data_IF_758956595684
#
_entry.id   IF_758956595684
#
_cell.length_a   1.000
_cell.length_b   1.000
_cell.length_c   1.000
_cell.angle_alpha   90.00
_cell.angle_beta   90.00
_cell.angle_gamma   90.00
#
_symmetry.space_group_name_H-M   'P 1'
#
loop_
_entity.id
_entity.type
_entity.pdbx_description
1 polymer ?
#
# COMPACT_ATOMS: atom_id res chain seq x y z
N UNK A 1 17.80 -23.35 -31.73
CA UNK A 1 17.41 -24.38 -30.47
C UNK A 1 16.15 -24.17 -29.87
N UNK A 2 15.32 -25.37 -29.86
CA UNK A 2 13.86 -24.60 -28.98
C UNK A 2 14.32 -24.98 -27.64
N UNK A 3 14.66 -24.58 -26.52
CA UNK A 3 15.04 -24.15 -25.68
C UNK A 3 14.07 -24.11 -24.75
N UNK A 4 14.18 -25.41 -23.56
CA UNK A 4 13.34 -25.38 -22.54
C UNK A 4 13.43 -24.57 -21.12
N UNK A 5 12.06 -23.75 -21.24
CA UNK A 5 12.07 -23.33 -19.48
C UNK A 5 11.42 -24.28 -18.45
N UNK A 6 12.16 -23.38 -17.45
CA UNK A 6 11.56 -24.16 -16.19
C UNK A 6 10.78 -23.57 -15.30
N UNK A 7 9.73 -24.16 -14.32
CA UNK A 7 9.11 -23.56 -13.60
C UNK A 7 9.46 -24.75 -12.27
N UNK A 8 9.92 -24.06 -10.99
CA UNK A 8 10.13 -24.48 -9.95
C UNK A 8 8.49 -24.30 -9.18
N UNK A 9 7.96 -24.95 -8.54
CA UNK A 9 7.06 -24.47 -7.51
C UNK A 9 7.55 -24.93 -5.82
N UNK A 10 7.38 -23.87 -5.14
CA UNK A 10 7.91 -24.96 -3.89
C UNK A 10 6.97 -24.82 -2.42
N UNK A 11 6.53 -25.34 -1.49
CA UNK A 11 6.18 -24.99 -0.72
C UNK A 11 5.92 -23.86 -0.56
N UNK A 12 4.07 -23.60 -0.39
CA UNK A 12 4.18 -22.32 0.37
C UNK A 12 4.72 -21.98 1.58
N UNK A 13 4.74 -20.44 2.04
CA UNK A 13 4.81 -20.00 3.17
C UNK A 13 3.61 -20.36 4.00
N UNK A 14 3.38 -20.06 5.48
CA UNK A 14 2.15 -20.41 6.04
C UNK A 14 1.60 -21.03 6.23
N UNK A 15 0.00 -21.18 6.67
CA UNK A 15 -0.88 -22.32 6.43
C UNK A 15 -1.62 -22.27 5.43
N UNK A 16 -1.55 -23.44 4.38
CA UNK A 16 -2.05 -23.36 3.17
C UNK A 16 -1.20 -24.40 2.28
N UNK A 17 -2.25 -24.61 0.84
CA UNK A 17 -1.10 -25.18 -0.15
C UNK A 17 -1.48 -24.66 -1.35
N UNK A 18 -0.08 -24.88 -2.71
CA UNK A 18 -0.15 -24.41 -3.57
C UNK A 18 -0.06 -25.67 -4.73
N UNK A 19 -0.66 -25.71 -5.20
CA UNK A 19 -0.66 -26.52 -6.40
C UNK A 19 -0.79 -26.37 -7.84
N UNK A 20 0.28 -26.63 -9.04
CA UNK A 20 1.06 -28.25 -8.51
C UNK A 20 1.98 -27.71 -7.98
N UNK A 21 2.82 -28.63 -7.29
CA UNK A 21 4.35 -28.44 -6.61
C UNK A 21 5.23 -29.46 -7.37
N UNK A 22 6.31 -28.67 -7.39
CA UNK A 22 7.59 -29.55 -8.24
C UNK A 22 8.54 -28.65 -9.25
N UNK A 23 9.25 -29.58 -9.93
CA UNK A 23 9.68 -28.82 -11.27
C UNK A 23 9.10 -29.50 -12.59
N UNK A 24 8.66 -28.22 -13.64
CA UNK A 24 8.52 -28.09 -14.54
C UNK A 24 9.64 -28.10 -15.73
N UNK A 25 9.51 -28.75 -16.93
CA UNK A 25 10.39 -29.32 -17.72
C UNK A 25 9.22 -28.45 -18.92
N UNK A 26 9.27 -27.46 -19.79
CA UNK A 26 8.43 -26.95 -20.27
C UNK A 26 9.10 -27.06 -21.73
N UNK A 27 9.23 -28.03 -22.77
CA UNK A 27 10.08 -27.84 -24.21
C UNK A 27 9.69 -26.59 -25.28
N UNK A 28 7.58 -27.10 -25.19
CA UNK A 28 7.21 -26.42 -26.55
C UNK A 28 6.57 -24.96 -25.47
N UNK A 29 6.59 -23.62 -26.47
CA UNK A 29 6.57 -22.47 -26.07
C UNK A 29 5.93 -21.62 -26.99
N UNK A 30 5.85 -20.58 -26.56
CA UNK A 30 4.82 -20.16 -25.56
C UNK A 30 3.79 -21.64 -24.88
N UNK A 31 3.66 -20.92 -23.24
CA UNK A 31 2.68 -22.07 -22.81
C UNK A 31 2.38 -21.66 -21.37
N UNK A 32 1.47 -22.01 -20.93
CA UNK A 32 0.91 -21.12 -19.58
C UNK A 32 1.14 -22.33 -18.48
N UNK A 33 1.23 -21.97 -16.79
CA UNK A 33 1.12 -22.99 -15.86
C UNK A 33 0.29 -22.81 -15.51
N UNK A 34 -1.18 -22.75 -14.67
CA UNK A 34 -1.86 -23.16 -13.96
C UNK A 34 -1.67 -22.78 -12.33
N UNK A 35 -1.50 -22.18 -11.44
CA UNK A 35 -1.28 -22.56 -9.91
C UNK A 35 -2.66 -22.23 -9.25
N UNK A 36 -2.96 -22.84 -8.02
CA UNK A 36 -3.91 -22.69 -7.02
C UNK A 36 -3.81 -22.62 -5.82
N UNK A 37 -4.29 -21.52 -4.62
CA UNK A 37 -3.33 -21.62 -3.80
C UNK A 37 -4.94 -22.26 -2.40
N UNK A 38 -4.53 -22.95 -1.81
CA UNK A 38 -5.61 -23.31 -1.02
C UNK A 38 -5.44 -23.18 0.33
N UNK A 39 -6.12 -21.58 0.97
CA UNK A 39 -5.47 -21.43 2.64
C UNK A 39 -6.06 -22.63 3.20
N UNK A 40 -5.50 -22.86 4.54
CA UNK A 40 -6.11 -24.00 5.65
C UNK A 40 -7.15 -22.74 6.74
N UNK A 41 -7.62 -23.41 7.26
CA UNK A 41 -8.81 -22.87 8.38
C UNK A 41 -8.56 -21.54 9.03
N UNK A 42 -9.03 -20.60 9.07
CA UNK A 42 -8.34 -19.03 10.00
C UNK A 42 -7.32 -18.62 9.11
N UNK A 43 -6.60 -18.63 8.15
CA UNK A 43 -5.77 -18.18 6.93
C UNK A 43 -6.19 -17.84 5.55
N UNK A 44 -5.37 -16.68 4.97
CA UNK A 44 -5.83 -16.39 3.84
C UNK A 44 -4.63 -16.15 2.91
N UNK A 45 -4.59 -16.34 1.61
CA UNK A 45 -3.65 -16.03 0.47
C UNK A 45 -3.22 -15.00 0.64
N UNK A 46 -2.05 -14.32 1.23
CA UNK A 46 -1.55 -12.63 0.70
C UNK A 46 -1.54 -12.48 -0.69
N UNK A 47 -0.50 -12.93 -1.50
CA UNK A 47 -0.21 -13.18 -2.78
C UNK A 47 0.50 -14.49 -3.13
N UNK A 48 0.55 -14.60 -5.09
CA UNK A 48 1.67 -15.34 -5.43
C UNK A 48 3.01 -14.57 -5.42
N UNK A 49 4.14 -14.77 -5.56
CA UNK A 49 5.62 -14.39 -6.21
C UNK A 49 5.74 -15.24 -7.45
N UNK A 50 6.93 -14.72 -8.11
CA UNK A 50 7.43 -15.41 -9.08
C UNK A 50 9.00 -15.05 -8.92
N UNK A 51 10.07 -15.65 -8.72
CA UNK A 51 11.31 -15.00 -8.56
C UNK A 51 11.51 -14.39 -7.41
N UNK A 52 10.56 -14.21 -6.23
CA UNK A 52 10.81 -13.18 -5.19
C UNK A 52 9.83 -12.36 -5.16
N UNK A 53 9.42 -11.59 -6.88
CA UNK A 53 8.88 -10.91 -6.63
C UNK A 53 6.85 -11.07 -6.20
N UNK A 54 6.40 -10.47 -5.58
CA UNK A 54 4.86 -10.30 -5.35
C UNK A 54 4.33 -9.69 -6.70
N UNK A 55 3.50 -10.96 -7.13
CA UNK A 55 2.79 -10.63 -8.07
C UNK A 55 0.97 -9.69 -7.66
N UNK A 56 0.82 -8.93 -8.90
CA UNK A 56 -0.98 -8.04 -8.65
C UNK A 56 -1.74 -9.56 -8.34
N UNK A 57 -2.86 -8.97 -7.40
CA UNK A 57 -3.75 -9.65 -6.85
C UNK A 57 -4.26 -10.23 -8.04
N UNK A 58 -4.80 -11.65 -8.00
CA UNK A 58 -4.99 -12.62 -9.00
C UNK A 58 -6.13 -13.61 -7.84
N UNK A 59 -6.88 -13.47 -6.60
CA UNK A 59 -7.08 -14.51 -5.97
C UNK A 59 -6.39 -15.45 -5.68
N UNK A 60 -6.91 -16.72 -5.68
CA UNK A 60 -6.78 -17.72 -5.48
C UNK A 60 -6.25 -18.87 -6.55
N UNK A 61 -6.30 -18.31 -7.78
CA UNK A 61 -5.45 -18.73 -9.06
C UNK A 61 -4.62 -17.41 -9.78
N UNK A 62 -3.54 -18.24 -9.75
CA UNK A 62 -2.61 -17.74 -10.93
C UNK A 62 -1.73 -18.19 -12.04
N UNK A 63 -2.00 -17.46 -12.98
CA UNK A 63 -1.58 -18.24 -14.46
C UNK A 63 -0.13 -17.49 -14.86
N UNK A 64 0.75 -18.36 -14.84
CA UNK A 64 2.10 -17.95 -14.99
C UNK A 64 2.13 -18.28 -16.27
N UNK A 65 2.43 -17.09 -17.88
CA UNK A 65 2.50 -17.24 -19.01
C UNK A 65 4.20 -17.47 -19.04
N UNK A 66 4.14 -18.27 -19.93
CA UNK A 66 5.89 -18.46 -19.96
C UNK A 66 6.02 -18.50 -21.50
N UNK A 67 6.93 -17.77 -22.12
CA UNK A 67 7.47 -17.43 -23.35
C UNK A 67 8.57 -17.67 -23.59
N UNK A 68 9.65 -17.46 -22.98
CA UNK A 68 11.08 -17.28 -23.31
C UNK A 68 12.09 -18.33 -23.13
N UNK A 69 12.88 -19.32 -24.10
CA UNK A 69 13.19 -20.08 -23.77
C UNK A 69 14.41 -19.88 -22.71
N UNK A 70 15.16 -21.09 -22.24
CA UNK A 70 15.75 -20.75 -21.18
C UNK A 70 15.68 -19.93 -19.18
N UNK A 71 14.28 -19.90 -19.41
CA UNK A 71 13.88 -19.02 -18.42
C UNK A 71 13.45 -19.58 -16.96
N UNK A 72 13.90 -19.30 -15.99
CA UNK A 72 13.85 -20.07 -15.07
C UNK A 72 12.41 -19.33 -13.92
N UNK A 73 11.69 -19.68 -13.44
CA UNK A 73 10.38 -19.55 -12.78
C UNK A 73 10.73 -19.92 -11.37
N UNK A 74 10.71 -19.27 -10.31
CA UNK A 74 10.29 -20.15 -8.61
C UNK A 74 8.57 -19.21 -8.62
N UNK A 75 7.90 -20.11 -8.53
CA UNK A 75 6.14 -19.46 -7.58
C UNK A 75 6.35 -19.72 -6.63
N UNK A 76 5.93 -19.06 -5.56
CA UNK A 76 5.32 -19.06 -4.13
C UNK A 76 4.05 -18.87 -4.05
N UNK A 77 3.72 -19.30 -2.97
CA UNK A 77 2.91 -18.29 -2.61
C UNK A 77 2.48 -18.20 -0.69
N UNK A 78 2.37 -17.02 -0.29
CA UNK A 78 2.10 -16.49 0.89
C UNK A 78 0.75 -16.78 1.66
N UNK A 79 0.72 -17.14 2.68
CA UNK A 79 -0.39 -17.41 3.43
C UNK A 79 -0.16 -16.70 4.62
N UNK A 80 -1.50 -16.37 5.42
CA UNK A 80 -1.45 -15.45 7.15
C UNK A 80 -2.71 -15.99 7.25
N UNK A 81 -2.64 -15.59 8.99
CA UNK A 81 -3.32 -15.65 9.98
C UNK A 81 -4.43 -14.24 9.04
N UNK A 82 -5.82 -14.68 8.90
CA UNK A 82 -6.75 -14.11 8.99
C UNK A 82 -7.31 -13.15 10.13
N UNK A 83 -7.55 -11.90 10.07
CA UNK A 83 -8.18 -10.85 10.91
C UNK A 83 -9.39 -10.05 9.92
N UNK A 84 -10.26 -9.24 10.13
CA UNK A 84 -11.25 -8.40 9.68
C UNK A 84 -12.18 -7.54 10.19
N UNK A 85 -11.83 -6.42 9.35
CA UNK A 85 -12.16 -5.05 9.62
C UNK A 85 -13.43 -4.43 8.46
N UNK A 86 -14.47 -3.83 9.01
CA UNK A 86 -15.39 -3.45 8.21
C UNK A 86 -16.42 -2.09 8.63
N UNK A 87 -16.46 -0.96 8.01
CA UNK A 87 -16.80 -0.12 8.76
C UNK A 87 -18.21 -0.32 9.26
N UNK A 88 -18.90 -1.48 8.67
CA UNK A 88 -20.24 -1.40 9.65
C UNK A 88 -20.55 -2.19 10.91
N UNK A 89 -19.10 -2.37 10.94
CA UNK A 89 -18.67 -4.01 11.95
C UNK A 89 -18.93 -3.20 13.50
N UNK A 90 -18.20 -3.65 14.53
CA UNK A 90 -17.94 -3.07 16.17
C UNK A 90 -16.63 -3.57 16.55
N UNK A 91 -15.80 -2.73 17.37
CA UNK A 91 -14.63 -3.06 17.84
C UNK A 91 -15.21 -3.70 19.36
N UNK A 92 -16.24 -4.42 19.54
CA UNK A 92 -16.14 -5.07 20.42
C UNK A 92 -16.18 -6.12 20.38
N UNK A 93 -16.32 -6.79 18.76
CA UNK A 93 -16.29 -8.05 18.34
C UNK A 93 -14.96 -8.79 18.25
N UNK A 94 -14.79 -10.00 17.84
CA UNK A 94 -13.19 -10.56 17.70
C UNK A 94 -12.21 -10.74 17.24
N UNK A 95 -13.24 -9.88 15.78
CA UNK A 95 -11.89 -9.76 14.47
C UNK A 95 -11.82 -11.19 13.61
N UNK A 96 -11.99 -12.28 14.35
CA UNK A 96 -11.88 -13.06 13.51
C UNK A 96 -12.90 -14.21 11.98
N UNK A 97 -13.68 -13.50 12.09
CA UNK A 97 -14.13 -13.60 10.66
C UNK A 97 -15.04 -12.07 10.28
N UNK A 98 -15.88 -12.75 9.02
CA UNK A 98 -16.29 -10.95 8.51
C UNK A 98 -17.51 -11.26 9.15
N UNK A 99 -18.52 -11.89 9.93
CA UNK A 99 -19.58 -11.64 10.65
C UNK A 99 -19.32 -11.63 11.68
N UNK A 100 -18.14 -11.65 12.34
CA UNK A 100 -17.52 -10.51 13.50
C UNK A 100 -16.29 -9.82 13.51
N UNK A 101 -16.56 -8.64 12.37
CA UNK A 101 -15.16 -8.08 11.80
C UNK A 101 -15.08 -6.92 12.93
N UNK A 102 -14.14 -6.55 13.11
CA UNK A 102 -13.71 -4.98 14.07
C UNK A 102 -14.80 -3.66 13.28
N UNK A 103 -14.22 -2.27 13.68
CA UNK A 103 -15.26 -1.24 12.95
C UNK A 103 -13.81 -0.48 12.20
N UNK A 104 -12.82 -0.49 13.46
CA UNK A 104 -11.93 0.35 12.82
C UNK A 104 -10.72 -0.32 12.41
N UNK A 105 -9.90 0.35 11.08
CA UNK A 105 -8.42 0.34 10.98
C UNK A 105 -8.05 0.97 12.05
N UNK A 106 -7.74 1.36 12.97
CA UNK A 106 -6.93 1.82 13.97
C UNK A 106 -6.92 0.67 15.18
N UNK A 107 -8.07 0.19 15.50
CA UNK A 107 -8.58 -1.15 16.54
C UNK A 107 -7.56 -2.20 15.38
N UNK A 108 -7.64 -2.26 14.65
CA UNK A 108 -7.21 -3.55 13.69
C UNK A 108 -5.76 -2.81 13.68
N UNK A 109 -4.71 -2.46 13.90
CA UNK A 109 -3.35 -1.85 13.86
C UNK A 109 -2.85 -2.00 15.16
N UNK A 110 -4.23 -1.94 16.38
CA UNK A 110 -3.43 -2.57 17.79
C UNK A 110 -3.76 -3.91 18.40
N UNK A 111 -4.51 -4.26 17.67
CA UNK A 111 -4.98 -5.46 18.31
C UNK A 111 -4.38 -6.94 17.16
N UNK A 112 -4.43 -6.93 15.77
CA UNK A 112 -4.24 -8.05 15.38
C UNK A 112 -2.97 -8.36 15.75
N UNK A 113 -2.63 -9.73 15.95
CA UNK A 113 -1.27 -10.58 16.01
C UNK A 113 -0.25 -10.11 14.90
N UNK A 114 0.77 -9.61 15.26
CA UNK A 114 2.26 -9.85 14.21
C UNK A 114 2.31 -10.66 13.61
N UNK A 115 2.74 -10.43 12.27
CA UNK A 115 2.34 -11.65 10.98
C UNK A 115 0.80 -11.89 10.60
N UNK A 116 0.34 -11.56 11.08
CA UNK A 116 -1.57 -11.39 10.53
C UNK A 116 -1.76 -10.17 9.40
N UNK A 117 -2.44 -11.15 8.34
CA UNK A 117 -3.29 -10.10 7.24
C UNK A 117 -4.88 -9.54 7.94
N UNK A 118 -5.01 -8.36 8.31
CA UNK A 118 -6.57 -7.90 8.57
C UNK A 118 -7.09 -7.37 7.07
N UNK A 119 -7.87 -8.32 6.40
CA UNK A 119 -9.14 -7.71 5.59
C UNK A 119 -9.67 -6.98 5.61
N UNK A 120 -10.09 -5.80 5.56
CA UNK A 120 -10.50 -4.79 5.20
C UNK A 120 -12.23 -4.58 3.97
N UNK A 121 -13.41 -5.11 4.66
CA UNK A 121 -14.34 -5.09 3.55
C UNK A 121 -14.27 -3.16 3.18
N UNK A 122 -15.24 -3.30 1.96
CA UNK A 122 -15.10 -2.15 0.78
C UNK A 122 -16.19 -1.03 1.85
N UNK A 123 -15.35 0.38 1.66
CA UNK A 123 -16.38 1.08 2.72
C UNK A 123 -15.18 2.63 2.65
N UNK A 124 -15.67 3.46 3.15
CA UNK A 124 -14.73 4.44 3.76
C UNK A 124 -14.39 4.06 5.14
N UNK A 125 -13.20 4.45 5.78
CA UNK A 125 -12.47 4.41 6.37
C UNK A 125 -12.38 5.78 7.39
N UNK A 126 -12.53 6.41 7.39
CA UNK A 126 -12.83 7.82 8.85
C UNK A 126 -13.03 8.13 9.95
N UNK A 127 -12.77 6.83 10.32
CA UNK A 127 -13.11 7.02 11.78
C UNK A 127 -11.43 6.18 12.25
N UNK A 128 -11.21 6.95 13.58
CA UNK A 128 -9.46 6.40 14.01
C UNK A 128 -9.04 7.93 13.68
N UNK A 129 -8.15 7.96 15.24
CA UNK A 129 -6.92 9.54 15.67
C UNK A 129 -6.39 8.59 16.81
N UNK A 130 -4.69 8.51 15.47
CA UNK A 130 -3.61 8.02 16.59
C UNK A 130 -2.67 9.04 15.75
N UNK A 131 -1.95 9.38 17.17
CA UNK A 131 -0.53 10.28 17.19
C UNK A 131 0.79 9.53 16.66
N UNK A 132 1.47 9.76 15.29
CA UNK A 132 2.70 9.25 15.27
C UNK A 132 3.79 10.37 14.59
N UNK A 133 4.62 10.34 14.70
CA UNK A 133 5.55 11.02 13.85
C UNK A 133 4.71 12.53 14.07
N UNK A 134 4.86 13.10 15.47
CA UNK A 134 4.37 14.48 15.68
C UNK A 134 2.94 15.02 15.01
N UNK A 135 2.27 14.25 14.99
CA UNK A 135 0.96 14.97 13.68
C UNK A 135 -0.24 13.46 14.07
N UNK A 136 -1.80 14.27 13.37
CA UNK A 136 -2.34 13.24 13.62
C UNK A 136 -2.13 12.38 12.64
N UNK A 137 -2.90 10.80 13.02
CA UNK A 137 -3.00 10.20 11.61
C UNK A 137 -4.22 9.10 11.68
N UNK A 138 -5.01 8.95 10.27
CA UNK A 138 -6.50 8.25 10.88
C UNK A 138 -6.00 6.81 11.21
N UNK A 139 -4.82 6.05 10.91
CA UNK A 139 -4.53 4.89 11.33
C UNK A 139 -2.84 4.93 11.14
N UNK A 140 -2.53 4.05 12.36
CA UNK A 140 -1.03 4.22 13.04
C UNK A 140 -0.65 2.68 12.87
N UNK A 141 0.08 2.31 11.97
CA UNK A 141 0.65 1.12 12.12
C UNK A 141 2.04 0.78 12.56
N UNK A 142 2.27 -0.07 13.42
CA UNK A 142 3.58 -0.42 14.03
C UNK A 142 4.30 -1.62 14.23
N UNK A 143 2.87 -2.89 14.33
CA UNK A 143 3.25 -3.90 13.93
C UNK A 143 3.84 -4.42 12.80
N UNK A 144 4.06 -5.55 12.70
CA UNK A 144 4.23 -6.35 11.67
C UNK A 144 3.05 -7.18 10.67
N UNK A 145 1.84 -6.29 10.45
CA UNK A 145 0.85 -6.81 9.98
C UNK A 145 1.06 -6.37 8.26
N UNK A 146 -0.44 -6.94 7.96
CA UNK A 146 -0.85 -7.06 6.19
C UNK A 146 -1.97 -5.69 6.90
N UNK A 147 -2.16 -4.46 5.96
CA UNK A 147 -3.74 -4.30 6.12
C UNK A 147 -3.96 -4.61 4.35
N UNK A 148 -5.22 -5.13 4.42
CA UNK A 148 -5.62 -5.00 2.94
C UNK A 148 -6.93 -4.90 2.33
N UNK A 149 -7.06 -4.14 1.39
CA UNK A 149 -8.29 -3.65 0.72
C UNK A 149 -9.47 -5.30 0.15
N UNK A 150 -9.87 -5.51 0.30
CA UNK A 150 -10.75 -7.20 0.17
C UNK A 150 -11.84 -6.58 -1.55
N UNK A 151 -12.08 -5.23 -1.73
CA UNK A 151 -12.56 -5.21 -3.11
C UNK A 151 -11.77 -3.84 -4.03
N UNK A 152 -10.22 -3.80 -3.60
CA UNK A 152 -9.03 -2.81 -4.51
C UNK A 152 -9.48 -1.61 -3.80
N UNK A 153 -8.83 -0.22 -4.43
CA UNK A 153 -8.49 0.44 -4.14
C UNK A 153 -9.75 1.59 -4.76
N UNK A 154 -10.59 1.03 -5.47
CA UNK A 154 -11.37 2.06 -5.82
C UNK A 154 -12.51 1.84 -5.41
N UNK A 155 -13.24 0.69 -3.86
CA UNK A 155 -14.13 0.40 -3.12
C UNK A 155 -14.25 0.88 -1.37
N UNK A 156 -12.41 0.93 -1.63
CA UNK A 156 -11.73 0.91 -0.19
C UNK A 156 -11.28 2.17 0.01
N UNK A 157 -10.81 3.19 1.21
CA UNK A 157 -10.99 4.45 1.52
C UNK A 157 -10.01 4.74 2.74
N UNK A 158 -9.07 4.81 2.93
CA UNK A 158 -8.86 5.52 4.52
C UNK A 158 -8.52 7.13 4.31
N UNK A 159 -9.55 7.56 4.56
CA UNK A 159 -9.99 9.08 4.57
C UNK A 159 -8.93 9.70 5.86
N UNK A 160 -8.16 10.83 5.49
CA UNK A 160 -7.73 11.79 6.23
C UNK A 160 -8.23 12.87 6.73
N UNK A 161 -7.78 13.98 7.17
CA UNK A 161 -8.43 15.08 6.94
C UNK A 161 -7.77 16.69 7.00
N UNK A 162 -8.29 17.57 6.43
CA UNK A 162 -7.50 18.54 6.33
C UNK A 162 -8.16 19.62 7.65
N UNK A 163 -7.15 20.49 7.84
CA UNK A 163 -7.66 21.25 8.87
C UNK A 163 -8.63 22.49 8.09
N UNK A 164 -9.55 22.51 9.47
CA UNK A 164 -10.65 23.00 8.87
C UNK A 164 -10.39 24.73 8.78
N UNK A 165 -9.53 25.30 9.36
CA UNK A 165 -8.75 26.89 10.01
C UNK A 165 -7.43 26.82 8.78
N UNK A 166 -7.74 26.10 7.77
CA UNK A 166 -6.08 26.04 7.08
C UNK A 166 -6.48 27.33 6.51
N UNK A 167 -4.95 27.92 6.18
CA UNK A 167 -4.57 29.01 5.43
C UNK A 167 -4.40 28.19 3.71
N UNK A 168 -3.33 26.96 3.91
CA UNK A 168 -2.66 26.76 3.41
C UNK A 168 -3.04 24.70 2.65
N UNK A 169 -4.22 25.47 1.96
CA UNK A 169 -4.61 24.31 0.81
C UNK A 169 -4.98 23.16 1.99
N UNK A 170 -5.57 23.47 3.26
CA UNK A 170 -6.00 22.24 4.05
C UNK A 170 -4.22 21.59 5.46
N UNK A 171 -3.59 22.14 5.11
CA UNK A 171 -2.76 21.81 5.93
C UNK A 171 -2.74 22.80 7.25
N UNK A 172 -2.66 22.14 8.25
CA UNK A 172 -2.45 23.08 9.57
C UNK A 172 -2.45 21.94 11.00
N UNK A 173 -2.84 22.18 12.62
CA UNK A 173 -2.03 21.10 13.51
C UNK A 173 -3.26 20.32 13.69
N UNK A 174 -4.59 20.71 13.19
CA UNK A 174 -5.70 19.81 13.01
C UNK A 174 -6.11 18.93 12.08
N UNK A 175 -4.99 19.11 10.83
CA UNK A 175 -5.09 18.00 9.76
C UNK A 175 -4.39 16.70 10.26
N UNK A 176 -5.17 15.85 9.76
CA UNK A 176 -4.82 14.50 9.71
C UNK A 176 -4.20 14.08 8.55
N UNK A 177 -3.17 12.57 8.81
CA UNK A 177 -2.73 12.18 7.76
C UNK A 177 -3.53 10.95 7.64
N UNK A 178 -3.61 9.77 6.33
CA UNK A 178 -4.34 8.79 6.05
C UNK A 178 -3.25 8.18 6.83
N UNK A 179 -2.09 8.10 7.06
CA UNK A 179 -1.26 6.87 7.35
C UNK A 179 -0.24 7.09 7.98
N UNK A 180 0.07 6.79 9.58
CA UNK A 180 1.67 6.78 9.54
C UNK A 180 1.97 5.02 9.48
N UNK A 181 3.15 4.34 9.21
CA UNK A 181 3.68 3.02 9.03
C UNK A 181 5.29 2.82 9.29
N UNK A 182 5.46 2.21 10.48
CA UNK A 182 6.83 1.94 10.63
C UNK A 182 7.05 0.75 10.60
N UNK A 183 6.14 -0.76 10.46
CA UNK A 183 6.38 -1.93 9.90
C UNK A 183 5.15 -2.66 9.05
N UNK A 184 5.14 -3.77 8.64
CA UNK A 184 4.42 -4.06 8.28
C UNK A 184 3.72 -3.74 6.34
N UNK A 185 2.53 -3.77 5.93
CA UNK A 185 2.20 -3.32 4.38
C UNK A 185 0.57 -3.25 4.37
N UNK A 186 0.63 -1.95 3.68
CA UNK A 186 -0.46 -1.36 3.32
C UNK A 186 -1.11 -1.84 1.84
N UNK A 187 -2.21 -2.57 1.96
CA UNK A 187 -2.46 -3.23 0.10
C UNK A 187 -3.46 -2.68 -0.52
N UNK A 188 -3.61 -2.51 -1.66
CA UNK A 188 -5.02 -2.05 -2.68
C UNK A 188 -5.77 -0.91 -2.04
N UNK A 189 -5.67 0.27 -0.77
CA UNK A 189 -6.45 1.19 -0.53
C UNK A 189 -6.08 2.41 -1.79
N UNK A 190 -7.38 3.13 -1.62
CA UNK A 190 -7.38 4.53 -1.76
C UNK A 190 -6.79 5.24 -0.34
N UNK A 191 -5.86 5.98 -0.14
CA UNK A 191 -5.80 7.07 0.52
C UNK A 191 -5.42 8.32 0.05
N UNK A 192 -6.95 9.08 0.43
CA UNK A 192 -6.91 10.46 0.18
C UNK A 192 -7.79 11.89 1.59
N UNK A 193 -7.65 12.81 1.11
CA UNK A 193 -8.08 13.93 1.78
C UNK A 193 -6.99 14.40 2.98
N UNK A 194 -5.93 13.34 3.62
CA UNK A 194 -4.96 13.44 4.03
C UNK A 194 -4.13 14.87 4.53
N UNK A 195 -4.10 15.82 4.99
CA UNK A 195 -3.14 16.60 5.43
C UNK A 195 -1.88 16.62 6.43
N UNK A 196 -0.47 17.29 6.06
CA UNK A 196 0.31 17.49 7.17
C UNK A 196 -0.58 18.86 7.93
N UNK A 197 1.24 19.55 8.53
CA UNK A 197 0.87 20.25 9.11
C UNK A 197 1.53 21.75 8.06
N UNK A 198 1.28 23.07 8.64
CA UNK A 198 2.38 24.04 7.73
C UNK A 198 3.63 24.31 8.38
N UNK A 199 4.67 24.75 7.37
CA UNK A 199 6.11 24.58 7.54
C UNK A 199 6.69 25.99 7.69
N UNK A 200 6.19 26.89 9.13
CA UNK A 200 6.75 28.13 9.01
C UNK A 200 8.53 28.85 8.65
N UNK A 201 8.59 29.35 8.18
CA UNK A 201 9.49 30.04 7.83
C UNK A 201 10.23 28.39 7.26
N UNK A 202 9.87 27.62 6.56
CA UNK A 202 10.40 26.20 5.55
C UNK A 202 10.92 25.04 6.49
N UNK A 203 10.46 25.58 7.63
CA UNK A 203 11.00 24.81 8.89
C UNK A 203 10.74 23.25 8.49
N UNK A 204 11.95 22.25 8.16
CA UNK A 204 11.56 20.77 8.51
C UNK A 204 11.33 20.22 9.62
N UNK A 205 10.54 19.92 10.08
CA UNK A 205 9.84 18.84 10.97
C UNK A 205 8.77 17.41 10.54
N UNK A 206 8.54 16.56 11.69
CA UNK A 206 7.96 15.53 10.93
C UNK A 206 6.62 15.86 11.05
N UNK A 207 6.02 16.44 11.61
CA UNK A 207 4.66 17.37 11.42
C UNK A 207 4.32 17.07 9.96
N UNK A 208 5.24 18.59 9.30
CA UNK A 208 4.85 19.04 7.95
C UNK A 208 5.35 18.15 6.71
N UNK A 209 5.70 16.75 7.14
CA UNK A 209 5.77 15.63 6.08
C UNK A 209 4.67 14.87 5.64
N UNK A 210 4.44 13.99 4.62
CA UNK A 210 4.14 13.14 4.17
C UNK A 210 1.91 13.25 4.45
N UNK A 211 1.80 13.56 3.58
CA UNK A 211 0.23 14.53 3.83
C UNK A 211 -0.68 13.20 3.65
N UNK A 212 -0.38 12.32 3.00
CA UNK A 212 -1.54 10.59 2.82
C UNK A 212 -0.58 10.23 4.05
N UNK A 213 0.74 9.69 3.72
CA UNK A 213 1.90 8.51 4.03
C UNK A 213 2.68 9.45 5.06
N UNK A 214 3.37 8.99 6.16
CA UNK A 214 4.06 9.19 7.12
C UNK A 214 4.69 7.92 6.98
N UNK A 215 5.47 7.22 6.77
CA UNK A 215 6.69 6.29 6.79
C UNK A 215 7.85 5.78 7.33
N UNK A 216 8.06 5.03 8.04
CA UNK A 216 9.66 4.62 8.22
C UNK A 216 9.81 3.10 7.49
N UNK A 217 11.71 3.26 7.59
CA UNK A 217 12.25 2.11 6.81
C UNK A 217 11.70 0.79 5.86
N UNK A 218 10.66 0.45 7.38
CA UNK A 218 9.99 -1.26 6.98
C UNK A 218 8.52 -0.87 6.74
N UNK A 219 7.71 0.33 6.49
CA UNK A 219 7.12 0.51 6.11
C UNK A 219 6.80 0.71 4.41
N UNK A 220 5.52 -0.57 4.17
CA UNK A 220 5.32 -0.61 2.41
C UNK A 220 3.90 -0.42 2.32
N UNK A 221 3.82 0.20 1.32
CA UNK A 221 2.47 -0.02 0.24
C UNK A 221 2.67 -0.70 -1.00
N UNK A 222 1.67 -1.41 -1.59
CA UNK A 222 1.18 -2.03 -2.39
C UNK A 222 -0.09 -1.68 -3.26
N UNK A 223 0.17 -1.66 -4.59
CA UNK A 223 -1.14 -1.36 -4.85
C UNK A 223 -2.37 -0.66 -4.56
N UNK A 224 -1.54 0.42 -4.12
CA UNK A 224 -2.79 1.93 -3.42
C UNK A 224 -2.85 2.99 -4.51
N UNK A 225 -3.64 3.67 -4.57
CA UNK A 225 -4.33 4.82 -4.89
C UNK A 225 -3.60 5.90 -3.84
N UNK A 226 -2.75 6.52 -4.07
CA UNK A 226 -2.46 8.27 -3.16
C UNK A 226 -2.98 9.31 -4.14
N UNK A 227 -4.40 9.80 -3.60
CA UNK A 227 -4.65 10.90 -4.25
C UNK A 227 -5.48 12.15 -3.18
N UNK A 228 -5.25 13.38 -3.94
CA UNK A 228 -5.72 14.48 -3.15
C UNK A 228 -5.42 14.73 -1.93
N UNK A 229 -4.28 14.50 -1.65
CA UNK A 229 -3.33 14.94 -0.26
C UNK A 229 -2.58 15.88 -0.34
N UNK A 230 -2.21 16.42 0.89
CA UNK A 230 -1.58 18.08 0.83
C UNK A 230 -0.41 18.00 2.04
N UNK A 231 0.70 18.51 1.61
CA UNK A 231 1.72 18.33 2.77
C UNK A 231 2.95 19.83 2.42
N UNK A 232 3.21 20.63 3.14
CA UNK A 232 4.86 21.05 2.97
C UNK A 232 5.67 20.11 2.44
N UNK A 233 5.77 18.76 2.36
CA UNK A 233 6.89 18.47 2.18
C UNK A 233 6.40 16.65 2.13
N UNK A 234 6.56 16.01 0.61
CA UNK A 234 6.20 14.54 0.13
C UNK A 234 4.33 14.61 0.96
N UNK A 235 3.74 15.42 -0.52
CA UNK A 235 2.25 14.85 0.03
C UNK A 235 2.06 14.09 -0.16
N UNK A 236 2.37 12.64 -1.50
CA UNK A 236 2.19 11.48 -1.44
C UNK A 236 2.62 10.63 -0.35
N UNK A 237 4.36 10.86 0.05
CA UNK A 237 4.84 10.32 0.80
C UNK A 237 6.08 10.68 1.52
N UNK A 238 6.41 10.23 2.56
CA UNK A 238 7.39 10.58 3.18
C UNK A 238 7.83 9.43 3.71
N UNK A 239 9.49 8.69 3.58
CA UNK A 239 9.86 7.72 4.08
C UNK A 239 9.42 6.30 3.25
N UNK A 240 9.60 5.54 3.78
CA UNK A 240 9.31 4.03 3.18
C UNK A 240 9.40 3.23 1.84
N UNK A 241 8.32 2.14 1.38
CA UNK A 241 8.47 2.12 -0.19
C UNK A 241 7.08 1.68 -0.67
N UNK A 242 7.17 2.64 -1.60
CA UNK A 242 5.89 1.99 -2.42
C UNK A 242 6.00 1.57 -3.84
N UNK A 243 5.03 0.46 -4.32
CA UNK A 243 4.99 -0.22 -5.14
C UNK A 243 3.69 -0.28 -5.87
N UNK A 244 3.78 -0.50 -7.26
CA UNK A 244 2.70 -0.01 -8.65
C UNK A 244 1.75 0.63 -8.02
N UNK A 245 1.53 1.94 -7.64
CA UNK A 245 0.62 2.77 -6.53
C UNK A 245 0.33 3.75 -8.00
N UNK A 246 -0.49 4.04 -8.44
CA UNK A 246 -0.99 5.60 -8.47
C UNK A 246 -1.19 7.01 -7.89
N UNK A 247 -0.20 7.49 -8.19
CA UNK A 247 -0.25 8.95 -7.30
C UNK A 247 -0.61 10.32 -7.98
N UNK A 248 -2.13 10.38 -7.37
CA UNK A 248 -2.59 12.01 -8.44
C UNK A 248 -3.10 12.65 -7.71
N UNK A 249 -3.20 14.00 -8.25
CA UNK A 249 -3.81 14.89 -7.54
C UNK A 249 -3.41 15.75 -5.72
N UNK A 250 -2.27 14.88 -5.77
CA UNK A 250 -1.80 15.34 -4.50
C UNK A 250 -1.25 16.73 -4.90
N UNK A 251 -1.41 17.60 -3.26
CA UNK A 251 -0.53 19.09 -3.61
C UNK A 251 0.31 19.11 -2.84
N UNK A 252 1.90 19.13 -3.48
CA UNK A 252 2.83 19.91 -2.25
C UNK A 252 3.42 21.14 -2.27
N UNK A 253 3.59 21.70 -1.28
CA UNK A 253 3.69 23.20 -1.08
C UNK A 253 5.47 23.67 -1.65
N UNK A 254 6.19 22.86 -0.33
CA UNK A 254 8.06 22.78 -1.10
C UNK A 254 8.25 22.11 -1.59
N UNK A 255 8.63 20.95 -0.67
CA UNK A 255 9.32 19.66 -1.65
C UNK A 255 9.04 18.42 -1.65
N UNK A 256 8.71 18.15 -3.22
CA UNK A 256 8.46 17.09 -3.65
C UNK A 256 6.93 16.15 -3.06
N UNK A 257 6.61 15.10 -4.60
CA UNK A 257 5.27 14.44 -4.85
C UNK A 257 5.76 13.36 -2.99
N UNK A 258 6.95 13.16 -3.42
CA UNK A 258 7.36 12.00 -2.37
C UNK A 258 8.84 13.06 -1.76
N UNK A 259 9.39 12.54 -0.53
CA UNK A 259 10.30 12.84 0.01
C UNK A 259 11.24 11.61 1.21
N UNK A 260 12.00 11.36 0.21
CA UNK A 260 12.79 9.97 1.54
C UNK A 260 12.17 8.68 1.32
N UNK A 261 11.63 8.56 0.01
CA UNK A 261 10.89 7.00 -0.72
C UNK A 261 11.62 6.34 -1.55
N UNK A 262 11.58 5.45 -1.57
CA UNK A 262 11.52 4.28 -2.46
C UNK A 262 10.52 3.87 -3.38
N UNK A 263 10.12 4.09 -4.27
CA UNK A 263 9.32 4.18 -5.02
C UNK A 263 9.50 3.47 -6.38
N UNK A 264 8.54 2.28 -6.68
CA UNK A 264 8.83 1.29 -7.48
C UNK A 264 7.53 1.01 -8.88
N UNK A 265 7.97 0.97 -9.54
CA UNK A 265 6.79 0.69 -10.44
C UNK A 265 5.30 1.65 -10.81
N UNK A 266 4.88 2.49 -10.31
CA UNK A 266 4.17 3.62 -10.19
C UNK A 266 4.61 4.35 -11.04
N UNK A 267 2.81 4.68 -10.94
CA UNK A 267 2.25 5.84 -12.22
C UNK A 267 2.21 7.30 -11.04
N UNK A 268 2.73 8.11 -12.03
CA UNK A 268 2.77 9.60 -10.84
C UNK A 268 2.19 10.81 -12.39
N UNK A 269 0.95 10.67 -11.60
CA UNK A 269 0.64 11.78 -12.67
C UNK A 269 0.07 13.00 -12.30
N UNK A 270 -0.60 14.04 -12.74
CA UNK A 270 -1.40 15.07 -12.60
C UNK A 270 -0.81 15.84 -10.61
N UNK A 271 0.49 15.58 -10.39
CA UNK A 271 0.56 15.89 -9.19
C UNK A 271 0.87 17.75 -9.00
N UNK A 272 0.38 18.55 -8.33
CA UNK A 272 0.56 20.18 -7.96
C UNK A 272 1.71 20.27 -7.32
N UNK A 273 2.69 21.04 -7.53
CA UNK A 273 3.96 21.24 -6.98
C UNK A 273 4.63 22.34 -7.90
N UNK A 274 5.65 23.00 -6.84
CA UNK A 274 7.07 23.09 -7.98
C UNK A 274 7.96 22.50 -8.12
N UNK A 275 7.85 20.82 -7.15
CA UNK A 275 8.78 19.96 -8.03
C UNK A 275 7.95 18.49 -7.79
N UNK A 276 7.22 18.30 -8.96
CA UNK A 276 6.50 16.84 -9.03
C UNK A 276 8.20 15.56 -9.16
N UNK A 277 8.26 15.37 -7.85
CA UNK A 277 9.29 14.35 -8.29
C UNK A 277 9.50 13.37 -6.64
N UNK A 278 10.69 13.20 -6.33
CA UNK A 278 10.87 12.80 -5.33
C UNK A 278 12.48 13.41 -4.61
N UNK A 279 12.15 13.93 -3.69
CA UNK A 279 13.51 14.94 -2.56
C UNK A 279 14.06 13.54 -1.50
N UNK A 280 15.15 13.48 -1.87
CA UNK A 280 16.22 12.38 -0.60
C UNK A 280 15.31 10.96 -1.28
N UNK A 281 15.00 10.37 -2.23
CA UNK A 281 14.75 9.25 -2.77
C UNK A 281 15.19 8.69 -3.68
N UNK A 282 14.52 7.81 -4.62
CA UNK A 282 14.66 7.18 -5.39
C UNK A 282 13.14 7.02 -6.19
N UNK A 283 12.86 6.62 -7.47
CA UNK A 283 11.95 6.20 -8.76
C UNK A 283 12.59 4.91 -9.02
N UNK A 284 12.00 3.80 -9.53
CA UNK A 284 12.49 2.99 -10.10
C UNK A 284 11.32 2.34 -10.86
N UNK A 285 11.29 2.41 -12.61
CA UNK A 285 10.36 1.64 -13.39
C UNK A 285 9.16 2.58 -13.45
N UNK A 286 8.90 3.91 -12.70
CA UNK A 286 7.66 4.72 -12.58
C UNK A 286 7.29 5.29 -14.27
N UNK A 287 6.24 5.76 -14.08
CA UNK A 287 6.11 6.81 -15.24
C UNK A 287 5.57 7.97 -14.39
N UNK A 288 6.27 9.37 -14.90
CA UNK A 288 5.53 10.19 -14.92
C UNK A 288 5.53 11.08 -15.06
N UNK A 289 4.36 11.84 -15.47
CA UNK A 289 3.49 12.76 -16.50
C UNK A 289 2.34 13.87 -15.99
N UNK A 290 2.13 15.09 -16.73
CA UNK A 290 1.16 15.46 -16.58
C UNK A 290 1.49 16.57 -15.03
N UNK A 291 2.59 16.61 -14.83
CA UNK A 291 2.78 16.98 -13.32
C UNK A 291 2.21 18.69 -13.46
N UNK A 292 1.70 19.28 -12.78
CA UNK A 292 0.85 20.73 -12.54
C UNK A 292 1.89 21.72 -11.66
N UNK A 293 2.98 22.54 -12.03
CA UNK A 293 3.37 23.77 -11.95
C UNK A 293 2.39 24.60 -10.92
N UNK A 294 2.69 24.49 -9.18
CA UNK A 294 2.04 25.53 -9.17
C UNK A 294 1.91 26.94 -9.51
N UNK A 295 0.67 27.42 -9.97
CA UNK A 295 1.14 28.69 -10.63
C UNK A 295 0.86 29.84 -9.22
N UNK A 296 1.33 30.81 -9.78
CA UNK A 296 1.30 31.87 -8.76
C UNK A 296 -0.23 32.48 -8.99
N UNK A 297 -0.64 32.19 -7.95
CA UNK A 297 -2.15 33.01 -7.98
C UNK A 297 -1.83 34.90 -8.53
N UNK A 298 -2.70 34.64 -9.87
CA UNK A 298 -2.84 36.78 -9.72
C UNK A 298 -4.06 36.54 -8.59
#
# INVERSE_FOLDING_TARGET
MSGVAVVTCTAPTGNGTLTPQGHFFLPVLPTQLLFTATADAGSVLRHFSVNGYKQKDCGTTFALRIKDPGAVYIVTAEFRPARYVDPAGSDANDGTSSATAWRTLQHAATTAPSGSMVLAAPGTYNEGHAFGASHSNRVVVTRNIVLKATAGPEQTVIEGATDPDSTLYGCGTNAMRCLYISAGAVEGFTLTGGAGSVSPGDKDADNVRGGAVFATESGTLWDCVISNNVASRGAAGFGGTFNRCLVTGNRVYNNGTFRAAEVYDCLIVNNIGNWAGVFGGRFYGCTISGQIRRGRNR
#
